data_IF_053387699436
#
_entry.id   IF_053387699436
#
_cell.length_a   1.000
_cell.length_b   1.000
_cell.length_c   1.000
_cell.angle_alpha   90.00
_cell.angle_beta   90.00
_cell.angle_gamma   90.00
#
_symmetry.space_group_name_H-M   'P 1'
#
loop_
_entity.id
_entity.type
_entity.pdbx_description
1 polymer ?
#
# COMPACT_ATOMS: atom_id res chain seq x y z
N UNK A 1 39.21 -44.03 1.84
CA UNK A 1 38.99 -42.85 0.68
C UNK A 1 37.23 -42.22 1.23
N UNK A 2 37.30 -41.23 1.62
CA UNK A 2 36.19 -40.71 2.14
C UNK A 2 35.38 -40.15 0.83
N UNK A 3 33.79 -41.00 1.05
CA UNK A 3 32.92 -40.62 -0.10
C UNK A 3 32.67 -39.41 -0.29
N UNK A 4 32.32 -38.92 -0.84
CA UNK A 4 31.61 -37.47 -1.16
C UNK A 4 30.07 -38.08 -1.45
N UNK A 5 29.54 -37.67 -0.10
CA UNK A 5 28.32 -37.50 0.18
C UNK A 5 27.63 -36.60 -1.16
N UNK A 6 26.89 -37.53 -2.18
CA UNK A 6 26.08 -36.77 -3.15
C UNK A 6 24.59 -36.47 -2.57
N UNK A 7 24.67 -34.73 -3.14
CA UNK A 7 23.29 -34.43 -2.47
C UNK A 7 22.64 -34.01 -3.53
N UNK A 8 21.02 -33.66 -3.65
CA UNK A 8 20.26 -33.35 -4.19
C UNK A 8 19.48 -32.03 -3.62
N UNK A 9 19.49 -31.29 -4.48
CA UNK A 9 19.00 -29.67 -4.22
C UNK A 9 17.64 -29.79 -5.20
N UNK A 10 16.52 -29.29 -4.42
CA UNK A 10 15.51 -29.06 -5.24
C UNK A 10 15.38 -27.16 -5.56
N UNK A 11 14.98 -26.47 -6.51
CA UNK A 11 14.85 -24.79 -7.01
C UNK A 11 13.76 -24.42 -7.57
N UNK A 12 12.64 -23.98 -6.71
CA UNK A 12 11.56 -23.52 -7.06
C UNK A 12 11.56 -22.12 -6.51
N UNK A 13 11.01 -21.67 -8.20
CA UNK A 13 10.50 -20.18 -8.12
C UNK A 13 9.24 -19.51 -8.64
N UNK A 14 8.64 -18.74 -7.62
CA UNK A 14 7.58 -18.17 -7.94
C UNK A 14 7.48 -17.13 -8.48
N UNK A 15 7.07 -16.54 -9.19
CA UNK A 15 6.62 -15.40 -10.04
C UNK A 15 4.84 -14.61 -9.64
N UNK A 16 5.15 -13.87 -9.02
CA UNK A 16 3.61 -12.58 -8.92
C UNK A 16 3.52 -11.67 -9.53
N UNK A 17 2.77 -11.30 -10.67
CA UNK A 17 2.72 -9.69 -11.17
C UNK A 17 1.99 -9.33 -10.53
N UNK A 18 2.06 -7.74 -9.90
CA UNK A 18 1.19 -6.91 -8.95
C UNK A 18 0.51 -6.37 -10.25
N UNK A 19 -0.43 -5.49 -9.88
CA UNK A 19 -1.42 -4.60 -10.70
C UNK A 19 -0.67 -3.34 -10.72
N UNK A 20 0.22 -2.66 -10.13
CA UNK A 20 0.71 -1.48 -10.33
C UNK A 20 2.21 -1.71 -11.38
N UNK A 21 2.30 -2.92 -11.94
CA UNK A 21 3.33 -3.19 -13.17
C UNK A 21 4.57 -3.78 -12.19
N UNK A 22 4.55 -4.60 -11.11
CA UNK A 22 5.69 -4.62 -10.48
C UNK A 22 5.49 -5.91 -10.28
N UNK A 23 6.48 -7.11 -10.57
CA UNK A 23 6.59 -8.34 -10.64
C UNK A 23 7.89 -8.69 -9.09
N UNK A 24 7.18 -9.52 -8.63
CA UNK A 24 7.90 -10.21 -7.65
C UNK A 24 8.20 -11.76 -7.71
N UNK A 25 9.33 -12.00 -7.35
CA UNK A 25 10.00 -13.22 -7.43
C UNK A 25 10.19 -13.39 -5.59
N UNK A 26 9.66 -14.86 -5.75
CA UNK A 26 10.19 -15.77 -4.16
C UNK A 26 10.80 -17.24 -4.72
N UNK A 27 12.11 -17.25 -4.57
CA UNK A 27 13.15 -18.81 -4.88
C UNK A 27 12.86 -19.22 -3.35
N UNK A 28 12.83 -20.70 -3.56
CA UNK A 28 13.08 -21.80 -2.48
C UNK A 28 14.19 -22.47 -2.74
N UNK A 29 15.20 -23.19 -1.93
CA UNK A 29 16.41 -23.96 -2.53
C UNK A 29 16.08 -24.55 -1.27
N UNK A 30 15.89 -26.37 -1.42
CA UNK A 30 16.51 -27.08 -0.58
C UNK A 30 17.18 -28.02 -0.85
N UNK A 31 18.26 -28.38 0.10
CA UNK A 31 19.41 -29.30 -0.63
C UNK A 31 19.02 -30.48 0.83
N UNK A 32 19.42 -31.78 0.02
CA UNK A 32 19.34 -33.04 1.24
C UNK A 32 20.17 -34.04 0.79
N UNK A 33 20.51 -34.37 1.65
CA UNK A 33 21.71 -35.71 1.65
C UNK A 33 21.07 -36.73 1.20
N UNK A 34 21.94 -37.50 -0.04
CA UNK A 34 21.23 -38.68 -0.28
C UNK A 34 21.62 -40.19 0.42
N UNK A 35 21.13 -41.21 1.56
CA UNK A 35 20.96 -42.16 1.80
C UNK A 35 21.95 -43.19 0.97
N UNK A 36 22.54 -44.08 1.37
CA UNK A 36 23.37 -45.29 0.77
C UNK A 36 22.30 -45.74 0.13
N UNK A 37 21.28 -46.34 0.39
CA UNK A 37 20.44 -47.42 -0.40
C UNK A 37 19.54 -46.19 -1.14
N UNK A 38 19.48 -45.04 -1.14
CA UNK A 38 18.73 -44.14 -2.42
C UNK A 38 20.17 -43.90 -3.10
N UNK A 39 21.26 -44.05 -2.78
CA UNK A 39 22.31 -43.89 -4.10
C UNK A 39 22.28 -45.17 -4.81
N UNK A 40 22.49 -46.58 -3.85
CA UNK A 40 22.41 -47.58 -5.29
C UNK A 40 21.43 -48.06 -5.94
N UNK A 41 19.77 -47.06 -5.59
CA UNK A 41 18.43 -47.40 -5.86
C UNK A 41 19.08 -46.15 -7.43
N UNK A 42 19.61 -44.99 -7.23
CA UNK A 42 19.86 -44.09 -8.30
C UNK A 42 20.88 -44.81 -9.46
N UNK A 43 21.76 -45.17 -8.52
CA UNK A 43 23.04 -45.87 -9.60
C UNK A 43 22.20 -47.23 -10.45
N UNK A 44 21.30 -48.17 -9.81
CA UNK A 44 20.53 -49.15 -10.64
C UNK A 44 19.77 -48.40 -11.51
N UNK A 45 18.53 -47.63 -11.31
CA UNK A 45 18.20 -46.62 -11.93
C UNK A 45 18.87 -45.95 -13.38
N UNK A 46 20.21 -45.41 -13.11
CA UNK A 46 20.77 -45.01 -14.43
C UNK A 46 21.82 -45.97 -15.11
N UNK A 47 21.87 -47.19 -14.61
CA UNK A 47 22.50 -48.25 -15.08
C UNK A 47 22.36 -48.52 -16.38
N UNK A 48 22.88 -48.44 -17.58
CA UNK A 48 22.93 -48.35 -18.80
C UNK A 48 22.22 -50.20 -19.50
N UNK A 49 22.28 -50.94 -18.26
CA UNK A 49 21.21 -52.35 -18.60
C UNK A 49 19.62 -51.87 -18.45
N UNK A 50 19.00 -52.38 -19.43
CA UNK A 50 17.56 -52.62 -19.90
C UNK A 50 17.36 -53.43 -18.67
N UNK A 51 17.03 -52.25 -17.58
CA UNK A 51 16.22 -52.36 -16.16
C UNK A 51 14.49 -52.86 -16.81
N UNK A 52 13.83 -54.31 -17.22
CA UNK A 52 12.64 -53.70 -17.50
C UNK A 52 11.71 -53.15 -16.98
N UNK A 53 11.91 -51.97 -15.93
CA UNK A 53 10.79 -51.99 -15.12
C UNK A 53 11.17 -50.59 -14.49
N UNK A 54 9.88 -49.48 -13.88
CA UNK A 54 9.90 -48.78 -13.50
C UNK A 54 10.54 -48.58 -12.12
N UNK A 55 11.63 -47.68 -11.69
CA UNK A 55 12.23 -47.66 -10.48
C UNK A 55 12.06 -46.44 -9.74
N UNK A 56 11.79 -46.63 -8.41
CA UNK A 56 10.72 -45.71 -7.44
C UNK A 56 11.65 -45.72 -6.06
N UNK A 57 12.30 -43.93 -6.15
CA UNK A 57 12.99 -43.62 -5.55
C UNK A 57 12.64 -42.90 -3.82
N UNK A 58 12.28 -43.22 -2.77
CA UNK A 58 11.72 -42.38 -1.66
C UNK A 58 13.01 -41.49 -1.15
N UNK A 59 12.48 -39.93 -1.66
CA UNK A 59 13.37 -38.84 -0.88
C UNK A 59 12.03 -38.21 0.18
N UNK A 60 13.21 -38.36 1.20
CA UNK A 60 12.15 -37.48 2.31
C UNK A 60 12.58 -35.96 2.79
N UNK A 61 11.49 -35.36 2.81
CA UNK A 61 11.68 -33.43 2.88
C UNK A 61 11.99 -33.01 1.88
N UNK A 62 12.16 -33.18 0.72
CA UNK A 62 12.35 -32.41 -0.23
C UNK A 62 11.47 -30.93 -0.44
N UNK A 63 10.65 -31.48 -0.45
CA UNK A 63 9.70 -30.20 -1.38
C UNK A 63 8.99 -29.81 0.27
N UNK A 64 8.54 -28.28 -0.20
CA UNK A 64 7.54 -27.23 0.95
C UNK A 64 6.34 -27.22 0.37
N UNK A 65 5.64 -27.55 0.96
CA UNK A 65 3.58 -27.72 0.48
C UNK A 65 3.37 -26.30 0.73
N UNK A 66 3.82 -25.69 1.35
CA UNK A 66 3.54 -23.74 2.02
C UNK A 66 4.40 -23.24 1.49
N UNK A 67 3.79 -22.09 0.97
CA UNK A 67 4.33 -21.16 0.57
C UNK A 67 3.99 -19.92 0.54
N UNK A 68 4.38 -18.49 1.33
CA UNK A 68 3.74 -17.39 1.29
C UNK A 68 4.35 -16.19 0.44
N UNK A 69 3.58 -15.79 -0.53
CA UNK A 69 3.68 -14.68 -1.18
C UNK A 69 3.52 -13.57 -0.55
N UNK A 70 4.37 -12.76 -0.30
CA UNK A 70 4.36 -11.14 0.48
C UNK A 70 4.09 -10.14 -0.62
N UNK A 71 3.44 -9.13 0.12
CA UNK A 71 3.12 -7.52 -1.10
C UNK A 71 4.05 -6.79 -0.20
N UNK A 72 5.20 -6.78 0.92
CA UNK A 72 5.85 -5.86 1.56
C UNK A 72 7.26 -5.93 0.29
N UNK A 73 7.89 -4.90 0.14
CA UNK A 73 9.12 -4.79 -0.87
C UNK A 73 10.50 -5.46 0.01
N UNK A 74 10.41 -5.59 1.17
CA UNK A 74 12.28 -6.05 2.33
C UNK A 74 11.59 -6.63 3.07
N UNK A 75 10.47 -7.44 3.18
CA UNK A 75 10.34 -8.83 3.58
C UNK A 75 11.46 -10.04 3.00
N UNK A 76 12.91 -10.21 3.68
CA UNK A 76 13.61 -10.97 2.78
C UNK A 76 13.15 -12.47 3.31
N UNK A 77 13.42 -12.87 2.06
CA UNK A 77 12.79 -14.54 1.65
C UNK A 77 13.74 -15.12 2.75
N UNK A 78 12.23 -14.81 4.05
CA UNK A 78 12.77 -15.78 5.63
C UNK A 78 12.21 -17.28 5.13
N UNK A 79 13.33 -17.73 4.08
CA UNK A 79 13.59 -19.29 4.53
C UNK A 79 14.54 -19.35 5.81
N UNK A 80 12.93 -18.89 6.60
CA UNK A 80 13.26 -19.56 7.96
C UNK A 80 11.27 -20.34 7.40
N UNK A 81 11.59 -21.62 6.64
CA UNK A 81 11.77 -23.26 7.64
C UNK A 81 11.58 -21.99 9.44
N UNK A 82 10.21 -21.82 9.13
CA UNK A 82 8.73 -22.88 9.89
C UNK A 82 9.17 -23.60 10.50
N UNK A 83 10.71 -23.62 11.37
CA UNK A 83 11.58 -24.10 12.21
C UNK A 83 11.50 -23.35 13.29
N UNK A 84 11.05 -23.21 14.21
CA UNK A 84 11.75 -22.71 15.82
C UNK A 84 10.44 -22.45 16.89
N UNK A 85 10.64 -23.71 17.45
CA UNK A 85 9.57 -23.66 18.72
C UNK A 85 9.09 -25.00 18.71
N UNK A 86 9.40 -26.16 19.47
CA UNK A 86 8.72 -27.42 19.62
C UNK A 86 7.48 -27.10 20.58
N UNK A 87 6.18 -27.36 19.42
CA UNK A 87 5.86 -28.61 19.95
C UNK A 87 4.39 -28.44 18.87
N UNK A 88 4.06 -27.67 18.43
CA UNK A 88 3.00 -27.68 17.16
C UNK A 88 3.65 -27.51 15.76
N UNK A 89 3.39 -28.12 14.70
CA UNK A 89 4.31 -28.23 13.66
C UNK A 89 3.26 -27.95 12.34
N UNK A 90 3.67 -27.16 11.91
CA UNK A 90 2.50 -26.39 10.67
C UNK A 90 3.45 -26.79 9.40
N UNK A 91 4.46 -27.07 9.28
CA UNK A 91 5.29 -27.58 8.73
C UNK A 91 6.12 -28.18 7.69
N UNK A 92 4.38 -29.11 6.92
CA UNK A 92 5.35 -30.26 6.10
C UNK A 92 6.07 -30.28 5.21
N UNK A 93 7.39 -30.58 5.58
CA UNK A 93 8.04 -30.86 4.04
C UNK A 93 7.40 -32.45 3.78
N UNK A 94 7.52 -32.81 2.47
CA UNK A 94 6.62 -33.64 2.02
C UNK A 94 7.64 -34.47 1.54
N UNK A 95 7.13 -35.97 1.73
CA UNK A 95 8.22 -37.07 0.81
C UNK A 95 7.70 -36.72 -0.52
N UNK A 96 9.01 -37.09 -1.16
CA UNK A 96 8.89 -37.47 -2.65
C UNK A 96 9.34 -38.86 -3.54
N UNK A 97 8.33 -39.33 -4.35
CA UNK A 97 9.01 -40.47 -4.95
C UNK A 97 9.33 -40.19 -6.32
N UNK A 98 10.93 -40.63 -6.47
CA UNK A 98 11.63 -40.39 -7.66
C UNK A 98 11.24 -41.37 -8.41
N UNK A 99 10.52 -41.38 -9.47
CA UNK A 99 10.20 -42.85 -10.70
C UNK A 99 10.35 -42.13 -11.98
N UNK A 100 11.77 -43.24 -12.62
CA UNK A 100 12.19 -43.53 -13.68
C UNK A 100 11.34 -44.75 -14.19
N UNK A 101 10.40 -43.71 -15.42
CA UNK A 101 9.57 -43.89 -16.67
C UNK A 101 10.44 -44.71 -17.54
N UNK A 102 10.04 -45.95 -18.17
CA UNK A 102 10.82 -46.25 -19.59
C UNK A 102 9.43 -46.55 -20.49
N UNK A 103 9.07 -46.23 -21.44
CA UNK A 103 8.01 -46.52 -22.57
C UNK A 103 7.83 -48.31 -22.46
N UNK A 104 6.42 -48.69 -23.29
CA UNK A 104 6.45 -49.64 -23.45
C UNK A 104 7.02 -50.87 -24.17
N UNK A 105 7.83 -51.70 -24.34
CA UNK A 105 8.64 -52.45 -24.85
C UNK A 105 8.81 -52.61 -26.40
N UNK A 106 6.90 -52.26 -27.00
CA UNK A 106 6.55 -52.09 -28.26
C UNK A 106 6.19 -50.70 -28.97
N UNK A 107 6.53 -49.74 -28.18
CA UNK A 107 6.69 -48.69 -28.37
C UNK A 107 7.57 -47.51 -29.49
N UNK A 108 6.91 -46.48 -30.32
CA UNK A 108 8.02 -45.89 -31.25
C UNK A 108 8.57 -45.25 -30.24
N UNK A 109 8.97 -45.07 -29.08
CA UNK A 109 9.46 -44.15 -27.98
C UNK A 109 10.46 -45.44 -26.79
N UNK A 110 10.00 -46.74 -27.35
CA UNK A 110 11.00 -47.38 -27.18
C UNK A 110 12.44 -47.74 -27.63
N UNK A 111 11.81 -47.84 -29.20
CA UNK A 111 12.80 -47.87 -30.22
C UNK A 111 14.32 -46.57 -30.12
N UNK A 112 13.45 -45.26 -29.44
CA UNK A 112 14.15 -44.23 -29.52
C UNK A 112 14.93 -44.37 -28.27
N UNK A 113 14.71 -45.38 -27.11
CA UNK A 113 15.41 -45.28 -25.95
C UNK A 113 15.14 -44.13 -24.94
N UNK A 114 14.06 -43.63 -24.92
CA UNK A 114 13.06 -41.99 -24.56
C UNK A 114 13.09 -42.98 -22.93
N UNK A 115 13.51 -41.90 -21.95
CA UNK A 115 13.43 -41.97 -20.63
C UNK A 115 13.32 -40.79 -19.77
N UNK A 116 12.07 -41.10 -18.99
CA UNK A 116 12.39 -39.49 -18.44
C UNK A 116 11.86 -39.96 -16.64
N UNK A 117 11.83 -38.75 -16.19
CA UNK A 117 11.56 -38.92 -14.08
C UNK A 117 10.51 -38.29 -13.90
N UNK A 118 9.70 -38.93 -13.65
CA UNK A 118 8.51 -38.59 -12.50
C UNK A 118 8.25 -38.35 -11.42
N UNK A 119 7.83 -37.14 -10.53
CA UNK A 119 8.05 -36.94 -9.37
C UNK A 119 6.61 -36.87 -8.40
N UNK A 120 6.42 -38.04 -7.46
CA UNK A 120 5.00 -38.10 -6.64
C UNK A 120 5.25 -38.01 -5.39
N UNK A 121 4.13 -37.36 -4.55
CA UNK A 121 4.20 -36.64 -3.33
C UNK A 121 3.65 -38.81 -2.77
N UNK A 122 4.94 -38.46 -1.51
CA UNK A 122 4.56 -39.52 -1.29
C UNK A 122 4.22 -39.61 0.31
N UNK A 123 2.78 -40.22 0.64
CA UNK A 123 1.60 -40.52 1.66
C UNK A 123 0.56 -39.58 1.01
N UNK A 124 -0.17 -40.21 2.25
CA UNK A 124 -1.54 -39.31 2.52
C UNK A 124 -1.53 -37.88 2.90
N UNK A 125 -1.55 -37.14 2.30
CA UNK A 125 -1.69 -35.93 2.75
C UNK A 125 -2.85 -35.87 3.75
N UNK A 126 -2.43 -35.26 5.24
CA UNK A 126 -3.75 -34.81 6.32
C UNK A 126 -3.54 -33.60 6.37
N UNK A 127 -3.49 -32.63 5.45
CA UNK A 127 -3.58 -31.57 5.61
C UNK A 127 -5.61 -31.09 4.97
N UNK A 128 -6.10 -30.10 5.07
CA UNK A 128 -7.25 -29.38 5.12
C UNK A 128 -7.57 -29.35 3.41
N UNK A 129 -6.04 -29.18 2.93
CA UNK A 129 -6.21 -28.48 1.34
C UNK A 129 -6.02 -30.39 0.75
N UNK A 130 -6.50 -31.41 0.83
CA UNK A 130 -5.74 -32.52 -0.01
C UNK A 130 -6.72 -32.66 -0.95
N UNK A 131 -6.25 -32.04 -2.06
CA UNK A 131 -7.45 -32.43 -3.34
C UNK A 131 -7.14 -33.62 -3.78
N UNK A 132 -8.16 -34.70 -3.74
CA UNK A 132 -7.75 -36.12 -3.97
C UNK A 132 -7.55 -36.47 -5.60
N UNK A 133 -7.54 -35.57 -6.41
CA UNK A 133 -7.74 -35.49 -7.68
C UNK A 133 -6.34 -35.37 -8.43
N UNK A 134 -5.32 -35.50 -8.11
CA UNK A 134 -3.87 -35.11 -8.95
C UNK A 134 -3.10 -35.62 -8.99
N UNK A 135 -2.65 -37.01 -9.75
CA UNK A 135 -1.33 -37.33 -9.85
C UNK A 135 -0.59 -36.60 -10.29
N UNK A 136 0.47 -35.84 -9.11
CA UNK A 136 1.51 -35.18 -8.85
C UNK A 136 1.58 -34.09 -7.53
N UNK A 137 2.21 -33.16 -7.62
CA UNK A 137 2.87 -32.11 -6.89
C UNK A 137 1.49 -31.12 -6.40
N UNK A 138 1.48 -31.16 -5.05
CA UNK A 138 0.29 -30.34 -4.86
C UNK A 138 1.06 -29.51 -3.89
N UNK A 139 0.60 -28.08 -3.98
CA UNK A 139 1.91 -26.81 -3.69
C UNK A 139 0.59 -25.64 -3.40
N UNK A 140 0.45 -25.42 -1.16
CA UNK A 140 -0.92 -24.42 -1.54
C UNK A 140 0.20 -22.75 -0.93
N UNK A 141 -0.62 -22.14 -1.72
CA UNK A 141 0.17 -20.70 -1.99
C UNK A 141 -0.23 -19.55 -1.20
N UNK A 142 -0.20 -18.53 -0.05
CA UNK A 142 -0.68 -17.87 0.64
C UNK A 142 -0.62 -16.56 0.18
N UNK A 143 -1.13 -15.82 -0.83
CA UNK A 143 -0.52 -14.75 -1.36
C UNK A 143 -1.52 -13.47 -0.77
N UNK A 144 -0.41 -12.50 -0.04
CA UNK A 144 -0.73 -11.44 1.07
C UNK A 144 -1.81 -10.82 -0.28
N UNK A 145 -2.77 -9.89 0.50
CA UNK A 145 -3.01 -9.17 -0.59
C UNK A 145 -2.25 -7.49 -0.53
N UNK A 146 -2.26 -7.38 -1.97
CA UNK A 146 -1.10 -6.32 -2.37
C UNK A 146 -2.03 -5.05 -1.93
N UNK A 147 -1.32 -4.51 -0.94
CA UNK A 147 -1.68 -3.16 -0.99
C UNK A 147 -1.36 -1.63 -1.36
N UNK A 148 -2.06 -1.14 -2.15
CA UNK A 148 -1.49 -0.59 -3.74
C UNK A 148 -1.31 0.93 -2.75
N UNK A 149 -0.69 1.70 -3.36
CA UNK A 149 0.15 3.17 -2.59
C UNK A 149 -0.91 4.10 -2.18
N UNK A 150 -2.16 3.81 -2.42
CA UNK A 150 -2.74 5.08 -1.68
C UNK A 150 -3.44 4.60 -0.47
N UNK A 151 -3.23 3.41 0.03
CA UNK A 151 -3.48 3.39 1.14
C UNK A 151 -2.00 3.17 1.99
N UNK A 152 -1.16 3.65 1.24
CA UNK A 152 0.36 4.21 2.25
C UNK A 152 0.06 5.32 2.36
N UNK A 153 -0.46 6.12 1.34
CA UNK A 153 -0.36 7.72 1.11
C UNK A 153 -2.15 8.03 2.29
N UNK A 154 -2.40 7.25 2.49
CA UNK A 154 -4.02 7.22 3.26
C UNK A 154 -3.43 7.56 4.91
N UNK A 155 -2.76 6.89 5.40
CA UNK A 155 -2.01 7.04 6.91
C UNK A 155 -1.62 8.44 6.91
N UNK A 156 -0.55 8.74 6.13
CA UNK A 156 0.11 10.09 6.03
C UNK A 156 -0.49 11.19 5.52
N UNK A 157 -1.64 11.21 5.05
CA UNK A 157 -2.86 11.83 5.09
C UNK A 157 -3.53 12.79 5.30
N UNK A 158 -4.35 11.78 6.64
CA UNK A 158 -4.71 12.13 7.67
C UNK A 158 -4.26 13.03 8.33
N UNK A 159 -3.11 12.94 8.61
CA UNK A 159 -2.44 13.89 9.46
C UNK A 159 -1.82 15.84 8.57
N UNK A 160 -1.72 15.48 7.55
CA UNK A 160 -1.60 16.38 6.90
C UNK A 160 -2.71 17.11 6.64
N UNK A 161 -3.69 16.36 6.34
CA UNK A 161 -5.16 16.97 6.62
C UNK A 161 -5.82 17.82 7.52
N UNK A 162 -5.56 17.05 8.73
CA UNK A 162 -5.75 17.68 9.99
C UNK A 162 -5.45 18.89 10.04
N UNK A 163 -3.89 19.13 10.22
CA UNK A 163 -2.92 20.06 9.80
C UNK A 163 -3.52 21.33 9.07
N UNK A 164 -3.96 21.11 7.74
CA UNK A 164 -4.53 21.98 6.34
C UNK A 164 -5.64 22.69 7.72
N UNK A 165 -6.30 22.06 7.68
CA UNK A 165 -7.71 22.05 8.37
C UNK A 165 -7.58 23.33 9.45
N UNK A 166 -7.08 22.64 10.63
CA UNK A 166 -6.73 23.28 12.07
C UNK A 166 -5.98 24.65 11.66
N UNK A 167 -4.89 24.76 10.86
CA UNK A 167 -4.57 25.65 10.18
C UNK A 167 -5.10 27.21 9.62
N UNK A 168 -5.73 26.92 8.64
CA UNK A 168 -7.16 27.36 8.15
C UNK A 168 -7.95 28.09 9.26
N UNK A 169 -8.66 27.41 9.33
CA UNK A 169 -9.44 27.61 11.01
C UNK A 169 -8.95 28.84 11.66
N UNK A 170 -7.43 28.42 12.21
CA UNK A 170 -6.92 28.93 12.91
C UNK A 170 -6.52 30.83 12.73
N UNK A 171 -6.16 30.66 11.53
CA UNK A 171 -5.85 31.80 10.41
C UNK A 171 -7.01 32.64 10.35
N UNK A 172 -8.11 32.12 9.95
CA UNK A 172 -9.42 32.55 10.03
C UNK A 172 -9.70 33.50 10.84
N UNK A 173 -9.86 32.88 11.78
CA UNK A 173 -9.98 33.29 13.56
C UNK A 173 -9.28 34.46 13.76
N UNK A 174 -7.91 34.49 13.38
CA UNK A 174 -6.94 35.03 13.98
C UNK A 174 -7.47 36.24 13.05
N UNK A 175 -8.13 36.57 11.83
CA UNK A 175 -7.93 37.19 10.92
C UNK A 175 -9.78 38.19 11.17
N UNK A 176 -10.26 37.38 12.20
CA UNK A 176 -11.62 38.28 12.40
C UNK A 176 -11.27 38.91 13.45
N UNK A 177 -10.26 38.63 14.21
CA UNK A 177 -10.09 39.30 15.77
C UNK A 177 -8.97 40.16 15.13
N UNK A 178 -7.91 40.20 14.36
CA UNK A 178 -6.93 41.31 14.28
C UNK A 178 -7.54 42.46 13.63
N UNK A 179 -8.36 42.19 12.87
CA UNK A 179 -8.85 43.34 11.71
C UNK A 179 -9.86 44.24 12.50
N UNK A 180 -10.97 44.06 13.41
CA UNK A 180 -11.75 45.07 14.10
C UNK A 180 -10.77 46.28 14.56
N UNK A 181 -9.59 46.46 14.61
CA UNK A 181 -8.48 47.64 14.91
C UNK A 181 -8.36 48.67 13.93
N UNK A 182 -8.44 48.60 12.67
CA UNK A 182 -8.42 49.59 11.62
C UNK A 182 -9.66 49.94 11.00
N UNK A 183 -10.88 49.57 11.58
CA UNK A 183 -12.23 49.95 11.63
C UNK A 183 -12.53 51.16 12.76
N UNK A 184 -11.40 51.12 13.90
CA UNK A 184 -12.55 51.34 15.30
C UNK A 184 -12.97 52.78 14.97
N UNK A 185 -12.21 53.69 14.79
CA UNK A 185 -12.88 55.33 14.19
C UNK A 185 -14.08 55.15 13.32
N UNK A 186 -14.67 54.75 12.52
CA UNK A 186 -15.61 54.29 11.52
C UNK A 186 -16.75 53.40 12.32
N UNK A 187 -16.54 52.86 13.47
CA UNK A 187 -17.29 51.57 13.76
C UNK A 187 -17.77 52.20 15.54
N UNK A 188 -16.98 53.37 16.24
CA UNK A 188 -17.42 53.93 17.46
C UNK A 188 -17.37 55.29 17.06
N UNK A 189 -18.23 55.70 15.81
CA UNK A 189 -18.68 56.91 15.89
C UNK A 189 -20.09 57.67 16.60
N UNK A 190 -20.38 58.52 17.42
CA UNK A 190 -21.20 58.95 18.15
C UNK A 190 -22.33 59.29 17.63
N UNK A 191 -22.06 60.29 16.86
CA UNK A 191 -23.66 60.61 16.12
C UNK A 191 -23.26 60.69 14.69
N UNK A 192 -24.02 59.83 13.55
CA UNK A 192 -23.95 60.25 12.13
C UNK A 192 -25.21 60.76 11.48
N UNK A 193 -25.84 61.66 11.80
CA UNK A 193 -26.59 62.11 11.48
C UNK A 193 -26.21 62.99 10.30
N UNK A 194 -25.27 63.54 10.55
CA UNK A 194 -24.89 65.32 9.41
C UNK A 194 -24.32 64.32 8.21
N UNK A 195 -23.32 63.28 8.87
CA UNK A 195 -23.16 62.06 7.92
C UNK A 195 -24.28 61.36 6.94
N UNK A 196 -25.39 61.19 7.77
CA UNK A 196 -26.24 60.64 7.27
C UNK A 196 -26.77 61.56 6.29
N UNK A 197 -26.88 62.67 6.34
CA UNK A 197 -27.73 63.77 5.76
C UNK A 197 -27.11 63.99 4.39
N UNK A 198 -25.65 64.00 4.39
CA UNK A 198 -24.69 63.98 2.99
C UNK A 198 -24.80 63.03 2.46
N UNK A 199 -25.22 62.11 2.90
CA UNK A 199 -25.13 60.68 2.18
C UNK A 199 -26.51 61.18 1.17
N UNK A 200 -27.90 61.30 2.04
CA UNK A 200 -28.47 61.07 1.04
C UNK A 200 -28.66 62.55 0.39
N UNK A 201 -28.10 63.53 0.54
CA UNK A 201 -27.63 64.72 -0.10
C UNK A 201 -27.26 64.61 -1.91
N UNK A 202 -26.22 63.04 -1.65
CA UNK A 202 -25.87 62.77 -3.09
C UNK A 202 -26.82 62.09 -3.32
N UNK A 203 -27.95 61.35 -2.86
CA UNK A 203 -28.33 60.30 -3.36
C UNK A 203 -29.40 61.05 -3.81
N UNK A 204 -30.20 62.35 -3.43
CA UNK A 204 -30.93 63.28 -3.99
C UNK A 204 -30.86 64.24 -5.16
N UNK A 205 -29.26 64.41 -5.38
CA UNK A 205 -28.74 65.02 -6.44
C UNK A 205 -28.71 64.22 -7.55
N UNK A 206 -28.11 62.72 -7.27
CA UNK A 206 -28.30 62.04 -8.13
C UNK A 206 -29.73 61.48 -8.85
N UNK A 207 -30.68 61.49 -8.05
CA UNK A 207 -31.95 61.34 -8.63
C UNK A 207 -32.15 62.58 -9.27
N UNK A 208 -32.18 64.02 -9.02
CA UNK A 208 -32.20 64.93 -9.78
C UNK A 208 -31.26 65.62 -10.95
N UNK A 209 -30.31 64.49 -11.39
CA UNK A 209 -29.16 64.42 -12.16
C UNK A 209 -28.08 65.67 -12.03
N UNK A 210 -27.93 66.41 -10.93
CA UNK A 210 -27.59 67.34 -10.52
C UNK A 210 -25.81 66.73 -10.69
N UNK A 211 -25.09 65.93 -11.51
CA UNK A 211 -24.19 65.73 -11.53
C UNK A 211 -22.56 66.71 -10.63
N UNK A 212 -23.18 67.64 -11.07
CA UNK A 212 -21.75 69.09 -10.40
C UNK A 212 -22.08 69.19 -8.68
N UNK A 213 -23.37 69.03 -8.26
CA UNK A 213 -23.71 68.83 -7.02
C UNK A 213 -23.45 67.35 -6.29
N UNK A 214 -23.68 66.43 -7.20
CA UNK A 214 -23.07 65.10 -6.69
C UNK A 214 -21.72 65.14 -6.70
N UNK A 215 -20.94 65.70 -7.61
CA UNK A 215 -19.50 65.57 -7.28
C UNK A 215 -19.33 66.28 -6.28
N UNK A 216 -19.66 67.46 -5.92
CA UNK A 216 -19.11 68.10 -4.47
C UNK A 216 -18.95 67.88 -3.25
N UNK A 217 -20.95 67.40 -3.41
CA UNK A 217 -20.98 66.44 -2.22
C UNK A 217 -20.30 65.34 -1.90
N UNK A 218 -19.48 63.83 -3.42
CA UNK A 218 -18.52 63.20 -2.70
C UNK A 218 -17.39 63.51 -2.42
N UNK A 219 -17.04 64.95 -2.72
CA UNK A 219 -15.40 65.17 -2.30
C UNK A 219 -15.76 65.58 -0.87
N UNK A 220 -16.27 66.03 -0.87
CA UNK A 220 -17.00 66.64 1.20
C UNK A 220 -16.64 64.80 1.74
N UNK A 221 -17.53 64.01 1.12
CA UNK A 221 -17.52 62.48 1.91
C UNK A 221 -15.84 62.11 2.14
N UNK A 222 -15.49 62.09 0.78
CA UNK A 222 -13.90 61.77 0.69
C UNK A 222 -13.07 62.15 1.88
N UNK A 223 -13.08 63.73 1.68
CA UNK A 223 -12.16 64.63 2.94
C UNK A 223 -12.29 64.31 4.03
N UNK A 224 -13.51 64.22 4.25
CA UNK A 224 -14.37 63.60 5.80
C UNK A 224 -13.10 62.26 6.25
N UNK A 225 -13.49 61.21 5.29
CA UNK A 225 -13.03 59.78 5.51
C UNK A 225 -11.64 59.82 5.32
N UNK A 226 -10.72 60.86 4.87
CA UNK A 226 -9.26 60.99 4.41
C UNK A 226 -8.83 61.72 6.35
N UNK A 227 -9.57 62.41 6.68
CA UNK A 227 -9.26 63.17 7.82
C UNK A 227 -9.72 62.56 9.39
N UNK A 228 -9.61 61.61 10.10
CA UNK A 228 -9.93 61.07 11.17
C UNK A 228 -10.30 61.97 12.20
N UNK A 229 -9.41 63.72 11.96
CA UNK A 229 -9.89 64.45 13.04
C UNK A 229 -11.10 65.19 12.77
N UNK A 230 -11.42 65.25 11.79
CA UNK A 230 -12.48 65.71 11.20
C UNK A 230 -14.11 65.27 11.37
N UNK A 231 -13.78 64.28 10.74
CA UNK A 231 -14.68 63.08 11.33
C UNK A 231 -14.82 62.88 12.62
N UNK A 232 -14.62 63.13 13.93
CA UNK A 232 -14.45 62.97 15.04
C UNK A 232 -15.06 64.31 15.97
N UNK A 233 -14.50 65.68 15.17
CA UNK A 233 -15.46 66.50 15.24
C UNK A 233 -16.76 66.67 14.87
N UNK A 234 -16.96 65.94 13.72
CA UNK A 234 -18.15 66.04 13.15
C UNK A 234 -19.17 65.09 14.02
N UNK A 235 -19.09 63.81 14.04
CA UNK A 235 -19.54 62.81 15.07
C UNK A 235 -19.71 63.23 16.37
N UNK A 236 -18.76 63.93 17.08
CA UNK A 236 -18.56 64.39 18.60
C UNK A 236 -17.48 63.64 19.09
N UNK A 237 -16.88 64.05 19.81
CA UNK A 237 -15.81 63.49 20.37
C UNK A 237 -15.93 62.79 22.11
N UNK A 238 -17.09 62.82 22.24
CA UNK A 238 -17.92 61.72 23.22
C UNK A 238 -17.37 60.21 22.96
N UNK A 239 -16.79 59.42 23.48
CA UNK A 239 -16.68 57.86 24.29
C UNK A 239 -18.08 57.43 23.61
N UNK A 240 -18.45 56.94 23.12
CA UNK A 240 -19.83 55.94 23.27
C UNK A 240 -19.75 55.28 24.63
N UNK A 241 -20.52 55.31 25.89
CA UNK A 241 -20.17 54.38 27.20
C UNK A 241 -21.83 53.64 26.72
N UNK A 242 -20.73 52.28 26.82
CA UNK A 242 -21.95 50.91 26.62
C UNK A 242 -22.05 50.80 27.90
N UNK A 243 -23.28 50.96 28.04
CA UNK A 243 -24.30 50.84 29.19
C UNK A 243 -24.83 49.33 28.86
N UNK A 244 -23.92 48.08 29.70
CA UNK A 244 -24.19 47.21 29.70
C UNK A 244 -25.80 46.60 29.99
#
# INVERSE_FOLDING_TARGET
GVACPVQLQMKVTWERTLAVGSSRTVSLVRTVGLLEEQRQLLLNATSTSPLTGNVSIPINGLFAKFVRLTSVPNAAPTATALSQGSQDMWHSYQNLTLVRSVPPPHSAAAADGEQWWSLHQTGADLSAFNTTTADGLQVVVIADKAVSVSALLAAGGIIAFYAAVVFAIGRTVRSIIGGTRYQLVVDEMVDTRDLSDLCEGVYLARHEGQLMRETELHETILRLYRSPETLLQLTGSSLKRRED
#
